data_IF_532999921865
#
_entry.id   IF_532999921865
#
_cell.length_a   1.000
_cell.length_b   1.000
_cell.length_c   1.000
_cell.angle_alpha   90.00
_cell.angle_beta   90.00
_cell.angle_gamma   90.00
#
_symmetry.space_group_name_H-M   'P 1'
#
loop_
_entity.id
_entity.type
_entity.pdbx_description
1 polymer ?
#
# COMPACT_ATOMS: atom_id res chain seq x y z
N UNK A 1 -2.18 -5.16 4.64
CA UNK A 1 -1.85 -4.89 5.84
C UNK A 1 -3.61 -4.02 6.13
N UNK A 2 -3.80 -4.56 7.39
CA UNK A 2 -5.07 -4.35 7.88
C UNK A 2 -4.63 -3.25 9.33
N UNK A 3 -4.48 -1.73 9.20
CA UNK A 3 -3.98 -0.61 10.20
C UNK A 3 -4.32 -1.20 11.64
N UNK A 4 -6.03 -1.20 11.30
CA UNK A 4 -6.74 -1.66 12.74
C UNK A 4 -6.99 -2.94 13.23
N UNK A 5 -5.89 -3.98 12.98
CA UNK A 5 -6.05 -5.34 13.77
C UNK A 5 -6.54 -5.03 15.08
N UNK A 6 -5.81 -4.39 15.67
CA UNK A 6 -5.61 -4.51 17.01
C UNK A 6 -6.91 -4.30 17.70
N UNK A 7 -7.55 -3.35 17.21
CA UNK A 7 -8.52 -2.84 17.88
C UNK A 7 -9.93 -3.50 17.50
N UNK A 8 -9.76 -4.65 16.78
CA UNK A 8 -10.75 -5.35 16.19
C UNK A 8 -10.38 -6.47 16.60
N UNK A 9 -9.50 -6.74 17.33
CA UNK A 9 -9.10 -8.17 17.49
C UNK A 9 -9.41 -8.46 19.29
N UNK A 10 -9.12 -6.68 20.10
CA UNK A 10 -9.83 -6.26 21.01
C UNK A 10 -11.80 -6.48 21.14
N UNK A 11 -11.88 -6.08 20.11
CA UNK A 11 -13.45 -6.11 20.09
C UNK A 11 -13.92 -7.26 20.13
N UNK A 12 -12.92 -8.25 19.40
CA UNK A 12 -13.72 -9.51 19.26
C UNK A 12 -13.00 -10.61 20.25
N UNK A 13 -12.25 -9.74 21.22
CA UNK A 13 -11.65 -11.27 22.35
C UNK A 13 -12.82 -12.08 23.03
N UNK A 14 -12.75 -13.32 22.88
CA UNK A 14 -13.55 -13.90 23.49
C UNK A 14 -14.86 -14.73 22.80
N UNK A 15 -15.32 -13.69 21.56
CA UNK A 15 -16.04 -14.23 20.25
C UNK A 15 -15.51 -15.02 19.20
N UNK A 16 -14.65 -14.84 19.03
CA UNK A 16 -13.74 -15.65 17.75
C UNK A 16 -12.05 -16.03 18.42
N UNK A 17 -12.05 -17.02 18.91
CA UNK A 17 -10.61 -17.86 18.29
C UNK A 17 -9.47 -17.53 17.54
N UNK A 18 -8.66 -16.77 17.14
CA UNK A 18 -7.59 -16.38 16.57
C UNK A 18 -6.76 -17.35 16.78
N UNK A 19 -6.23 -17.48 15.50
CA UNK A 19 -5.61 -18.78 15.67
C UNK A 19 -3.84 -18.28 15.17
N UNK A 20 -3.60 -17.15 14.94
CA UNK A 20 -2.35 -16.57 14.07
C UNK A 20 -2.11 -15.15 14.53
N UNK A 21 -1.06 -14.22 14.63
CA UNK A 21 -0.57 -13.15 14.95
C UNK A 21 -1.06 -12.42 13.34
N UNK A 22 -1.40 -12.82 12.55
CA UNK A 22 -1.80 -12.35 11.12
C UNK A 22 -2.97 -11.04 11.16
N UNK A 23 -2.35 -9.69 10.51
CA UNK A 23 -3.58 -8.57 10.82
C UNK A 23 -4.82 -9.25 9.36
N UNK A 24 -4.70 -9.68 8.79
CA UNK A 24 -5.37 -10.37 7.90
C UNK A 24 -6.69 -11.27 8.80
N UNK A 25 -6.54 -11.91 9.94
CA UNK A 25 -6.81 -12.98 10.19
C UNK A 25 -8.63 -12.07 11.14
N UNK A 26 -8.49 -10.88 11.26
CA UNK A 26 -9.51 -9.93 11.82
C UNK A 26 -10.47 -9.90 10.80
N UNK A 27 -10.17 -10.32 9.60
CA UNK A 27 -11.27 -9.98 8.03
C UNK A 27 -12.67 -11.18 8.27
N UNK A 28 -12.00 -12.74 8.92
CA UNK A 28 -12.34 -13.76 8.98
C UNK A 28 -13.15 -13.70 10.67
N UNK A 29 -12.62 -13.02 11.41
CA UNK A 29 -14.29 -13.03 12.41
C UNK A 29 -15.04 -11.46 11.77
N UNK A 30 -14.48 -10.85 11.58
CA UNK A 30 -15.44 -9.69 11.04
C UNK A 30 -16.71 -10.30 9.98
N UNK A 31 -16.59 -10.92 8.78
CA UNK A 31 -17.50 -12.20 7.96
C UNK A 31 -17.85 -12.85 8.78
N UNK A 32 -17.82 -13.54 9.62
CA UNK A 32 -18.53 -14.39 10.62
C UNK A 32 -19.41 -13.75 10.90
N UNK A 33 -19.18 -12.87 12.15
CA UNK A 33 -20.12 -11.12 12.64
C UNK A 33 -21.03 -10.54 11.72
N UNK A 34 -20.96 -10.23 10.28
CA UNK A 34 -21.33 -9.22 9.76
C UNK A 34 -22.31 -9.49 8.17
N UNK A 35 -21.11 -10.64 7.62
CA UNK A 35 -20.73 -10.70 6.17
C UNK A 35 -20.47 -9.82 5.70
N UNK A 36 -20.73 -9.56 3.95
CA UNK A 36 -20.05 -8.62 3.47
C UNK A 36 -19.89 -7.18 3.96
N UNK A 37 -20.33 -6.78 4.77
CA UNK A 37 -20.99 -5.85 5.66
C UNK A 37 -19.74 -4.40 6.38
N UNK A 38 -18.93 -5.84 6.71
CA UNK A 38 -17.48 -5.39 7.42
C UNK A 38 -16.24 -4.52 6.46
N UNK A 39 -16.83 -4.35 5.33
CA UNK A 39 -16.18 -3.75 4.58
C UNK A 39 -15.69 -2.25 5.42
N UNK A 40 -16.66 -1.43 5.82
CA UNK A 40 -16.39 -0.21 5.95
C UNK A 40 -15.31 -0.17 7.33
N UNK A 41 -15.31 -1.51 7.83
CA UNK A 41 -15.16 -1.19 9.48
C UNK A 41 -13.22 -1.92 9.50
N UNK A 42 -12.75 -1.88 8.23
CA UNK A 42 -11.12 -2.24 7.66
C UNK A 42 -10.87 -0.75 7.34
N UNK A 43 -9.24 -0.77 7.84
CA UNK A 43 -8.71 0.15 7.54
C UNK A 43 -7.25 -0.16 7.20
N UNK A 44 -6.88 -0.13 6.23
CA UNK A 44 -5.81 -0.79 5.49
C UNK A 44 -5.48 -0.47 4.09
N UNK A 45 -4.28 -1.63 3.48
CA UNK A 45 -4.23 -1.30 2.12
C UNK A 45 -3.82 -2.73 1.74
N UNK A 46 -5.31 -3.10 0.57
CA UNK A 46 -5.38 -4.29 0.66
C UNK A 46 -6.08 -5.11 -0.49
N UNK A 47 -6.00 -6.04 -1.10
CA UNK A 47 -6.05 -6.89 -1.87
C UNK A 47 -6.54 -8.08 -1.96
N UNK A 48 -7.86 -8.88 -1.26
CA UNK A 48 -8.20 -10.14 -0.82
C UNK A 48 -9.32 -10.92 -1.15
N UNK A 49 -9.00 -12.03 -1.64
CA UNK A 49 -10.30 -13.13 -1.86
C UNK A 49 -10.76 -13.73 -0.19
N UNK A 50 -11.85 -13.91 -0.11
CA UNK A 50 -12.23 -14.69 0.91
C UNK A 50 -13.38 -15.68 0.63
N UNK A 51 -12.89 -17.16 0.71
CA UNK A 51 -14.09 -17.93 0.57
C UNK A 51 -14.81 -18.79 1.50
N UNK A 52 -16.06 -18.68 1.47
CA UNK A 52 -16.80 -19.13 2.29
C UNK A 52 -17.15 -20.97 2.05
N UNK A 53 -16.81 -21.58 2.44
CA UNK A 53 -16.83 -23.35 2.41
C UNK A 53 -18.49 -23.91 2.52
N UNK A 54 -18.93 -23.03 3.21
CA UNK A 54 -20.16 -23.47 3.87
C UNK A 54 -21.28 -23.39 3.07
N UNK A 55 -20.99 -22.19 2.43
CA UNK A 55 -21.90 -21.08 1.49
C UNK A 55 -21.03 -21.68 0.16
N UNK A 56 -20.36 -22.31 -0.17
CA UNK A 56 -19.88 -21.76 -1.27
C UNK A 56 -20.01 -20.59 -2.08
N UNK A 57 -19.56 -19.65 -1.38
CA UNK A 57 -19.44 -18.52 -1.90
C UNK A 57 -18.26 -17.91 -1.63
N UNK A 58 -17.66 -16.73 -2.20
CA UNK A 58 -16.62 -16.22 -2.09
C UNK A 58 -16.89 -14.28 -2.23
N UNK A 59 -16.15 -13.77 -1.44
CA UNK A 59 -16.16 -12.24 -1.83
C UNK A 59 -14.59 -11.76 -2.31
N UNK A 60 -14.56 -11.17 -2.75
CA UNK A 60 -13.09 -10.28 -3.33
C UNK A 60 -13.66 -9.01 -3.18
N UNK A 61 -12.58 -8.29 -2.65
CA UNK A 61 -12.59 -6.94 -2.20
C UNK A 61 -11.03 -6.16 -2.12
N UNK A 62 -11.33 -4.55 -2.91
CA UNK A 62 -9.97 -4.45 -2.94
C UNK A 62 -10.22 -2.37 -1.93
N UNK A 63 -8.92 -2.22 -1.66
CA UNK A 63 -8.61 -1.02 -0.73
C UNK A 63 -9.35 0.02 -1.31
N UNK A 64 -9.31 1.20 -0.80
CA UNK A 64 -10.38 2.05 -1.34
C UNK A 64 -9.49 3.07 -2.33
N UNK A 65 -8.40 2.99 -2.16
CA UNK A 65 -7.33 4.03 -3.33
C UNK A 65 -6.62 3.10 -4.64
N UNK A 66 -7.12 1.61 -4.03
CA UNK A 66 -6.38 0.41 -4.92
C UNK A 66 -4.54 0.58 -5.00
N UNK A 67 -4.24 0.63 -4.21
CA UNK A 67 -2.91 0.47 -3.43
C UNK A 67 -2.66 -0.70 -3.97
N UNK A 68 -3.06 -1.91 -3.80
CA UNK A 68 -2.84 -3.17 -4.33
C UNK A 68 -3.60 -3.75 -5.77
N UNK A 69 -2.44 -3.32 -6.72
CA UNK A 69 -3.03 -3.76 -8.07
C UNK A 69 -3.94 -5.29 -8.13
N UNK A 70 -5.40 -5.20 -8.27
CA UNK A 70 -6.51 -6.63 -8.63
C UNK A 70 -6.79 -6.69 -9.95
N UNK A 71 -6.52 -7.78 -10.84
CA UNK A 71 -7.79 -7.74 -12.23
C UNK A 71 -8.75 -8.94 -11.57
N UNK A 72 -9.70 -8.90 -12.64
CA UNK A 72 -10.56 -9.78 -12.71
C UNK A 72 -11.10 -10.33 -14.39
N UNK A 73 -11.16 -11.52 -14.69
CA UNK A 73 -11.07 -12.21 -16.05
C UNK A 73 -12.03 -13.26 -15.87
N UNK A 74 -12.99 -13.14 -16.87
CA UNK A 74 -13.41 -14.62 -17.16
C UNK A 74 -12.68 -15.17 -18.40
N UNK A 75 -13.09 -16.77 -18.68
CA UNK A 75 -12.38 -17.04 -19.66
C UNK A 75 -14.08 -17.93 -20.61
N UNK A 76 -14.06 -18.27 -21.50
CA UNK A 76 -15.14 -18.56 -22.44
C UNK A 76 -16.41 -19.31 -21.89
N UNK A 77 -16.06 -19.75 -20.91
CA UNK A 77 -17.27 -20.93 -20.19
C UNK A 77 -17.81 -20.26 -18.66
N UNK A 78 -17.41 -18.87 -19.00
CA UNK A 78 -17.93 -17.57 -17.98
C UNK A 78 -16.83 -18.00 -16.61
N UNK A 79 -16.16 -18.49 -16.34
CA UNK A 79 -15.17 -19.16 -15.01
C UNK A 79 -14.55 -17.39 -14.59
N UNK A 80 -14.59 -17.77 -13.21
CA UNK A 80 -13.93 -16.30 -13.12
C UNK A 80 -12.46 -16.16 -12.80
N UNK A 81 -11.71 -15.78 -12.41
CA UNK A 81 -10.29 -15.71 -12.51
C UNK A 81 -9.75 -14.32 -11.90
N UNK A 82 -9.19 -13.85 -11.25
CA UNK A 82 -8.19 -12.64 -10.36
C UNK A 82 -7.00 -12.92 -9.48
N UNK A 83 -6.23 -11.82 -10.00
CA UNK A 83 -4.67 -12.05 -10.08
C UNK A 83 -4.50 -10.72 -9.76
N UNK A 84 -3.44 -10.33 -9.15
CA UNK A 84 -2.48 -8.85 -8.64
C UNK A 84 -1.67 -8.07 -9.95
N UNK A 85 -1.28 -9.08 -10.64
CA UNK A 85 -0.96 -8.64 -11.91
C UNK A 85 -1.96 -9.32 -13.62
N UNK A 86 -1.61 -8.51 -14.55
CA UNK A 86 -2.29 -8.84 -15.26
C UNK A 86 -1.96 -10.47 -15.89
N UNK A 87 -0.61 -10.51 -16.46
CA UNK A 87 -0.26 -11.38 -16.77
C UNK A 87 -0.33 -12.61 -16.11
N UNK A 88 -0.64 -13.06 -15.04
CA UNK A 88 -1.24 -14.12 -14.18
C UNK A 88 -2.48 -14.37 -14.84
N UNK A 89 -3.35 -13.55 -15.50
CA UNK A 89 -5.18 -14.02 -16.50
C UNK A 89 -4.70 -14.27 -17.69
N UNK A 90 -3.69 -14.07 -18.24
CA UNK A 90 -3.26 -14.14 -19.48
C UNK A 90 -3.10 -15.77 -20.15
N UNK A 91 -3.61 -15.84 -21.40
CA UNK A 91 -3.75 -17.29 -21.26
C UNK A 91 -4.77 -18.21 -20.64
N UNK A 92 -5.76 -17.82 -19.93
CA UNK A 92 -6.47 -18.68 -19.19
C UNK A 92 -7.69 -17.46 -19.45
N UNK A 93 -7.89 -16.28 -19.40
CA UNK A 93 -8.85 -15.33 -19.63
C UNK A 93 -8.88 -14.91 -20.98
N UNK A 94 -10.62 -15.06 -21.54
CA UNK A 94 -10.85 -13.96 -23.44
C UNK A 94 -11.13 -12.69 -22.48
N UNK A 95 -11.63 -12.36 -21.76
CA UNK A 95 -11.84 -10.78 -21.16
C UNK A 95 -11.15 -10.63 -19.96
N UNK A 96 -10.42 -9.15 -19.35
CA UNK A 96 -10.25 -8.97 -18.07
C UNK A 96 -10.27 -7.62 -18.52
N UNK A 97 -10.45 -6.95 -17.25
CA UNK A 97 -10.88 -5.86 -16.52
C UNK A 97 -10.11 -5.03 -15.35
N UNK A 98 -9.59 -3.72 -14.55
CA UNK A 98 -8.93 -3.89 -13.50
C UNK A 98 -10.21 -4.03 -12.63
N UNK A 99 -9.91 -4.65 -11.27
CA UNK A 99 -11.12 -4.48 -10.70
C UNK A 99 -10.79 -2.93 -9.68
N UNK A 100 -11.67 -2.63 -9.25
CA UNK A 100 -12.49 -1.05 -9.09
C UNK A 100 -11.72 -0.73 -7.93
N UNK A 101 -11.11 0.40 -7.15
CA UNK A 101 -10.30 0.98 -6.02
C UNK A 101 -12.31 1.17 -4.90
N UNK A 102 -11.50 0.51 -4.38
CA UNK A 102 -12.92 0.93 -3.43
C UNK A 102 -13.82 -0.14 -3.35
N UNK A 103 -14.17 -1.00 -4.42
CA UNK A 103 -15.24 -2.15 -4.85
C UNK A 103 -15.28 -3.40 -4.34
N UNK A 104 -16.20 -3.95 -4.11
CA UNK A 104 -16.31 -5.72 -3.71
C UNK A 104 -17.19 -6.67 -5.23
N UNK A 105 -16.98 -7.51 -5.30
CA UNK A 105 -17.43 -8.49 -6.24
C UNK A 105 -17.87 -9.60 -5.11
N UNK A 106 -19.43 -9.77 -4.82
CA UNK A 106 -19.62 -10.74 -4.83
C UNK A 106 -20.29 -12.13 -4.94
N UNK A 107 -19.93 -13.58 -5.10
CA UNK A 107 -20.15 -14.40 -6.00
C UNK A 107 -21.73 -14.57 -5.89
N UNK A 108 -22.20 -14.56 -4.89
CA UNK A 108 -24.28 -14.51 -5.18
C UNK A 108 -24.74 -13.46 -5.56
N UNK A 109 -24.41 -12.01 -5.59
CA UNK A 109 -24.62 -10.79 -6.47
C UNK A 109 -24.17 -10.78 -8.01
N UNK A 110 -22.81 -11.60 -8.20
CA UNK A 110 -22.45 -11.71 -10.06
C UNK A 110 -22.15 -10.26 -10.14
N UNK A 111 -21.74 -9.19 -9.73
CA UNK A 111 -21.71 -8.06 -9.95
C UNK A 111 -20.69 -7.70 -8.82
N UNK A 112 -19.85 -6.33 -9.44
CA UNK A 112 -19.24 -5.76 -8.77
C UNK A 112 -19.80 -4.26 -8.24
N UNK A 113 -19.54 -4.40 -7.14
CA UNK A 113 -20.08 -3.52 -6.24
C UNK A 113 -19.49 -2.21 -5.62
N UNK A 114 -19.59 -0.80 -5.69
CA UNK A 114 -18.94 0.26 -4.37
C UNK A 114 -19.34 -0.14 -3.12
N UNK A 115 -18.19 -0.44 -2.27
CA UNK A 115 -18.27 -0.01 -1.01
C UNK A 115 -18.26 0.93 0.06
N UNK A 116 -16.81 1.55 -1.01
CA UNK A 116 -16.30 3.22 -0.12
C UNK A 116 -17.01 4.06 -0.61
N UNK A 117 -17.45 4.85 0.38
CA UNK A 117 -18.03 6.44 -0.17
C UNK A 117 -17.99 7.34 0.76
N UNK A 118 -17.65 8.74 0.45
CA UNK A 118 -17.13 9.36 1.55
C UNK A 118 -17.68 11.22 0.79
N UNK A 119 -18.35 12.12 1.60
CA UNK A 119 -19.02 12.83 1.66
C UNK A 119 -18.00 13.65 0.34
N UNK A 120 -16.53 13.96 0.77
CA UNK A 120 -15.77 14.41 -0.45
C UNK A 120 -15.71 14.32 -1.58
N UNK A 121 -16.75 13.24 -1.92
CA UNK A 121 -17.07 13.09 -3.74
C UNK A 121 -17.84 13.88 -4.23
N UNK A 122 -18.48 14.62 -3.14
CA UNK A 122 -19.84 15.53 -4.13
C UNK A 122 -18.72 16.63 -2.96
N UNK A 123 -18.60 17.59 -4.02
CA UNK A 123 -18.25 18.85 -4.10
C UNK A 123 -19.12 19.78 -3.17
N UNK A 124 -20.37 19.63 -3.03
CA UNK A 124 -21.52 20.49 -2.67
C UNK A 124 -21.43 20.12 -1.55
N UNK A 125 -21.36 19.42 -0.51
CA UNK A 125 -21.03 18.82 1.02
C UNK A 125 -19.94 18.92 1.88
N UNK A 126 -18.66 19.43 1.09
CA UNK A 126 -17.23 19.76 1.33
C UNK A 126 -17.16 21.23 1.18
N UNK A 127 -17.47 22.22 0.27
CA UNK A 127 -17.14 23.58 -0.25
C UNK A 127 -17.36 24.21 1.20
N UNK A 128 -18.11 24.02 1.69
CA UNK A 128 -17.77 25.27 2.84
C UNK A 128 -16.96 24.43 4.46
N UNK A 129 -16.19 23.69 4.02
CA UNK A 129 -15.23 23.28 4.93
C UNK A 129 -14.38 24.28 5.60
N UNK A 130 -14.38 24.01 7.18
CA UNK A 130 -13.45 25.24 7.53
C UNK A 130 -12.08 24.58 8.74
N UNK A 131 -11.93 23.41 7.84
CA UNK A 131 -10.25 22.54 8.24
C UNK A 131 -9.61 23.82 7.63
N UNK A 132 -8.47 23.60 9.25
CA UNK A 132 -7.41 24.20 9.59
C UNK A 132 -5.99 23.48 9.09
N UNK A 133 -4.75 23.95 9.00
CA UNK A 133 -3.71 23.93 8.71
C UNK A 133 -3.29 22.76 10.30
N UNK A 134 -3.77 22.72 11.28
CA UNK A 134 -3.68 21.80 12.50
C UNK A 134 -4.76 20.71 12.29
N UNK A 135 -5.61 20.38 11.62
CA UNK A 135 -6.24 19.34 11.33
C UNK A 135 -5.59 18.58 10.46
N UNK A 136 -4.81 18.75 9.09
CA UNK A 136 -4.08 18.37 7.94
C UNK A 136 -2.90 17.98 8.67
N UNK A 137 -1.99 18.73 9.37
CA UNK A 137 -1.07 18.16 10.13
C UNK A 137 -1.38 17.07 11.10
N UNK A 138 -2.26 17.10 11.53
CA UNK A 138 -2.96 15.98 12.99
C UNK A 138 -3.39 14.65 11.98
N UNK A 139 -4.23 14.63 11.69
CA UNK A 139 -4.70 13.62 10.18
C UNK A 139 -3.59 12.88 9.28
N UNK A 140 -2.21 14.06 8.93
CA UNK A 140 -1.26 13.09 8.33
C UNK A 140 -0.07 12.48 9.03
N UNK A 141 0.04 13.13 10.42
CA UNK A 141 0.37 12.29 11.18
C UNK A 141 0.34 10.89 11.79
N UNK A 142 -1.17 10.98 11.66
CA UNK A 142 -1.96 9.69 12.26
C UNK A 142 -1.67 8.86 11.49
N UNK A 143 -1.82 9.34 9.95
CA UNK A 143 -1.73 8.45 8.78
C UNK A 143 -0.48 7.97 8.53
N UNK A 144 0.73 8.82 8.89
CA UNK A 144 1.91 7.81 8.37
C UNK A 144 1.99 6.92 10.01
N UNK A 145 1.58 7.01 11.09
CA UNK A 145 2.23 6.83 12.12
C UNK A 145 1.47 4.96 11.92
N UNK A 146 0.59 5.07 11.87
CA UNK A 146 -0.57 3.85 11.67
C UNK A 146 0.32 2.91 10.71
N UNK A 147 1.22 3.55 9.24
CA UNK A 147 1.31 2.39 8.09
C UNK A 147 2.70 2.22 8.49
N UNK A 148 3.05 3.09 9.12
CA UNK A 148 4.33 2.30 9.87
C UNK A 148 4.42 0.67 10.60
N UNK A 149 3.18 0.35 11.05
CA UNK A 149 3.28 -1.33 11.21
C UNK A 149 3.91 -2.55 10.18
N UNK A 150 4.85 -2.88 11.12
CA UNK A 150 5.96 -3.74 10.15
C UNK A 150 6.69 -4.60 10.71
N UNK A 151 6.76 -5.66 10.54
CA UNK A 151 7.29 -6.68 11.20
C UNK A 151 8.71 -7.31 10.70
N UNK A 152 8.97 -6.19 9.76
CA UNK A 152 10.78 -6.32 9.17
C UNK A 152 11.02 -5.26 8.74
N UNK A 153 12.47 -5.01 8.53
CA UNK A 153 13.17 -3.57 8.84
C UNK A 153 12.37 -2.63 7.59
N UNK A 154 11.82 -1.36 7.61
CA UNK A 154 11.49 -0.55 6.90
C UNK A 154 12.38 0.79 6.31
N UNK A 155 12.07 1.27 5.58
CA UNK A 155 13.09 2.30 4.80
C UNK A 155 11.94 3.59 4.24
N UNK A 156 12.51 5.06 4.03
CA UNK A 156 12.03 5.95 3.62
C UNK A 156 12.09 5.92 2.03
N UNK A 157 11.34 6.59 0.79
CA UNK A 157 12.05 7.15 -0.30
C UNK A 157 11.77 8.92 0.15
N UNK A 158 13.31 9.35 -0.15
CA UNK A 158 13.66 10.78 -0.13
C UNK A 158 13.70 11.14 -1.25
N UNK A 159 13.24 12.09 -2.08
CA UNK A 159 13.35 12.91 -3.20
C UNK A 159 14.26 14.50 -2.95
N UNK A 160 13.80 14.88 -1.62
CA UNK A 160 13.92 16.37 -1.30
C UNK A 160 12.71 17.63 -1.60
N UNK A 161 11.64 16.57 -1.79
CA UNK A 161 10.86 17.31 -2.26
C UNK A 161 9.70 17.20 -1.22
N UNK A 162 8.86 18.17 -1.36
CA UNK A 162 8.27 18.89 0.20
C UNK A 162 7.25 17.41 0.71
N UNK A 163 6.74 16.72 -0.38
CA UNK A 163 5.72 15.57 0.04
C UNK A 163 7.04 14.72 0.65
N UNK A 164 7.67 13.66 0.15
CA UNK A 164 8.79 12.84 0.71
C UNK A 164 9.67 13.60 2.19
N UNK A 165 10.27 14.95 1.83
CA UNK A 165 10.41 15.39 3.36
C UNK A 165 9.31 15.37 4.10
N UNK A 166 8.21 16.08 4.03
CA UNK A 166 7.48 15.31 5.73
C UNK A 166 6.88 14.52 5.81
N UNK A 167 6.83 13.05 4.94
CA UNK A 167 6.35 12.14 5.18
C UNK A 167 8.00 11.62 6.01
N UNK A 168 8.86 11.42 5.63
CA UNK A 168 10.36 11.06 5.67
C UNK A 168 10.74 11.76 7.35
N UNK A 169 10.48 13.24 7.66
CA UNK A 169 10.44 13.46 9.17
C UNK A 169 9.10 13.08 10.00
N UNK A 170 7.97 12.61 9.77
CA UNK A 170 7.13 12.17 10.30
C UNK A 170 7.31 10.60 10.62
N UNK A 171 7.83 9.86 9.64
CA UNK A 171 8.20 8.55 9.91
C UNK A 171 9.78 8.78 10.94
N UNK A 172 10.25 9.88 10.66
CA UNK A 172 11.56 9.79 11.60
C UNK A 172 11.18 9.75 13.05
N UNK A 173 10.05 10.52 13.56
CA UNK A 173 9.52 10.93 14.96
C UNK A 173 9.20 9.55 15.84
N UNK A 174 8.87 8.95 14.24
CA UNK A 174 8.01 7.21 15.57
C UNK A 174 9.44 5.73 14.86
N UNK A 175 10.08 6.12 14.61
CA UNK A 175 11.12 5.05 13.63
C UNK A 175 12.10 4.27 14.71
N UNK A 176 12.42 4.94 15.72
CA UNK A 176 13.00 4.07 17.00
C UNK A 176 12.38 3.14 17.86
N UNK A 177 11.06 3.55 17.55
CA UNK A 177 9.93 1.86 18.39
C UNK A 177 9.64 1.41 17.74
N UNK A 178 9.17 0.24 17.66
CA UNK A 178 8.22 -0.62 17.24
C UNK A 178 6.73 -0.14 17.50
N UNK A 179 5.78 0.22 16.42
CA UNK A 179 4.39 0.61 17.05
C UNK A 179 3.69 -0.86 17.40
N UNK A 180 3.44 -2.04 16.47
CA UNK A 180 3.39 -3.52 17.08
C UNK A 180 3.18 -3.50 18.68
N UNK A 181 4.33 -3.04 19.05
CA UNK A 181 4.20 -3.18 20.50
C UNK A 181 4.15 -2.39 21.37
N UNK A 182 3.01 -1.27 21.07
CA UNK A 182 3.00 -0.11 21.80
C UNK A 182 4.03 1.15 22.07
N UNK A 183 5.15 0.85 21.62
CA UNK A 183 6.54 1.49 21.96
C UNK A 183 7.43 0.77 23.02
N UNK A 184 6.89 -0.73 23.69
CA UNK A 184 7.81 -1.75 24.26
C UNK A 184 8.80 -1.91 24.06
N UNK A 185 9.32 -2.29 22.42
CA UNK A 185 10.43 -2.94 21.74
C UNK A 185 11.23 -1.87 20.82
N UNK A 186 12.48 -1.83 20.82
CA UNK A 186 13.29 -1.08 19.92
C UNK A 186 12.77 -1.33 18.54
N UNK A 187 13.14 -0.55 17.47
CA UNK A 187 12.56 -0.89 15.68
C UNK A 187 14.17 -1.90 15.81
N UNK A 188 13.59 -2.45 14.55
CA UNK A 188 14.14 -3.47 14.22
C UNK A 188 15.80 -2.91 13.39
N UNK A 189 15.37 -1.54 12.77
CA UNK A 189 16.86 -0.57 12.76
C UNK A 189 16.40 0.83 13.71
N UNK A 190 16.87 1.00 14.30
CA UNK A 190 16.48 2.21 15.73
C UNK A 190 17.19 3.32 15.06
N UNK A 191 17.65 3.45 13.85
CA UNK A 191 17.83 4.85 12.37
C UNK A 191 17.37 4.15 11.32
N UNK A 192 16.17 5.72 11.46
CA UNK A 192 15.60 5.13 9.71
C UNK A 192 16.74 5.27 8.56
N UNK A 193 16.70 4.46 7.41
CA UNK A 193 17.28 4.74 6.30
C UNK A 193 16.20 5.46 5.23
N UNK A 194 16.89 6.17 4.54
CA UNK A 194 16.43 7.08 3.77
C UNK A 194 17.06 6.56 2.33
N UNK A 195 16.57 6.81 1.33
CA UNK A 195 17.05 6.12 -0.35
C UNK A 195 16.70 7.16 -1.11
N UNK A 196 17.35 7.59 -2.04
CA UNK A 196 17.28 8.48 -3.64
C UNK A 196 17.77 7.99 -4.60
N UNK A 197 17.52 8.22 -5.68
CA UNK A 197 17.97 7.45 -7.11
C UNK A 197 18.07 8.86 -7.74
N UNK A 198 19.07 8.92 -8.64
CA UNK A 198 19.36 9.52 -9.50
C UNK A 198 20.28 9.49 -10.67
N UNK A 199 20.14 10.07 -11.85
CA UNK A 199 21.38 10.89 -12.30
C UNK A 199 22.52 11.63 -11.75
N UNK A 200 24.31 11.30 -11.65
CA UNK A 200 25.13 12.07 -11.16
C UNK A 200 24.81 13.27 -11.15
N UNK A 201 24.75 14.09 -10.19
CA UNK A 201 24.97 15.41 -9.98
C UNK A 201 23.20 15.87 -10.06
N UNK A 202 22.25 15.44 -9.83
CA UNK A 202 21.19 15.68 -9.94
C UNK A 202 20.57 16.73 -9.13
N UNK A 203 19.91 17.47 -9.50
CA UNK A 203 19.57 18.87 -8.26
C UNK A 203 18.52 17.92 -7.21
N UNK A 204 17.58 17.31 -7.79
CA UNK A 204 16.90 16.21 -6.98
C UNK A 204 17.84 15.70 -5.82
N UNK A 205 18.68 15.10 -5.52
CA UNK A 205 20.04 14.62 -5.02
C UNK A 205 20.49 14.93 -4.00
N UNK A 206 20.59 16.55 -4.47
CA UNK A 206 21.87 17.43 -3.72
C UNK A 206 20.15 17.71 -2.59
N UNK A 207 19.23 18.53 -2.97
CA UNK A 207 17.84 18.11 -2.34
C UNK A 207 17.74 17.07 -0.73
N UNK A 208 17.83 16.02 -1.12
CA UNK A 208 17.43 14.59 -0.97
C UNK A 208 18.87 14.53 0.20
N UNK A 209 19.35 14.97 -0.05
CA UNK A 209 20.57 14.85 1.37
C UNK A 209 20.56 15.74 2.06
N UNK A 210 20.80 17.15 1.74
CA UNK A 210 20.28 18.39 2.62
C UNK A 210 18.65 17.79 3.72
N UNK A 211 17.86 17.27 3.09
CA UNK A 211 16.71 17.12 3.72
C UNK A 211 17.23 15.79 4.67
N UNK A 212 17.98 15.14 4.48
CA UNK A 212 18.54 13.65 4.71
C UNK A 212 19.05 14.42 6.31
N UNK A 213 20.30 15.03 6.08
CA UNK A 213 20.43 15.67 7.24
C UNK A 213 20.03 16.01 8.14
N UNK A 214 19.04 17.15 7.82
CA UNK A 214 18.41 17.97 8.64
C UNK A 214 17.42 16.81 9.39
N UNK A 215 16.96 15.30 9.19
CA UNK A 215 15.96 14.75 9.42
C UNK A 215 16.74 14.31 10.69
N UNK A 216 18.10 13.75 9.79
CA UNK A 216 18.89 12.52 10.60
C UNK A 216 18.73 11.53 10.31
N UNK A 217 18.75 10.71 9.09
CA UNK A 217 18.51 9.22 8.57
C UNK A 217 19.92 8.90 7.89
N UNK A 218 20.09 7.70 8.00
CA UNK A 218 20.76 7.35 7.11
C UNK A 218 20.93 7.49 5.90
N UNK A 219 21.37 8.09 4.92
CA UNK A 219 20.73 8.46 3.82
C UNK A 219 21.47 7.62 2.62
N UNK A 220 20.86 6.81 1.51
CA UNK A 220 21.77 6.17 0.38
C UNK A 220 21.25 6.83 -0.39
N UNK A 221 22.29 7.70 -1.60
CA UNK A 221 21.79 8.27 -2.58
C UNK A 221 22.58 6.93 -3.87
N UNK A 222 21.59 6.77 -4.74
CA UNK A 222 22.07 5.86 -5.84
C UNK A 222 22.35 6.70 -7.09
N UNK A 223 23.23 6.18 -7.58
CA UNK A 223 23.40 6.82 -9.06
C UNK A 223 22.96 6.36 -9.98
N UNK A 224 22.62 6.19 -11.40
CA UNK A 224 22.59 5.72 -12.69
C UNK A 224 22.54 6.17 -13.91
N UNK A 225 23.53 5.44 -14.37
CA UNK A 225 23.70 6.57 -16.42
C UNK A 225 22.13 5.92 -16.97
N UNK A 226 22.55 6.93 -18.13
CA UNK A 226 21.59 6.68 -19.07
C UNK A 226 20.68 5.26 -19.42
N UNK A 227 22.18 4.55 -19.90
CA UNK A 227 22.27 3.50 -20.26
C UNK A 227 21.70 2.11 -19.64
N UNK A 228 22.09 2.51 -18.36
CA UNK A 228 21.46 1.93 -17.39
C UNK A 228 19.75 1.98 -16.88
N UNK A 229 19.70 2.86 -17.11
CA UNK A 229 17.44 3.25 -17.24
C UNK A 229 17.39 2.46 -18.39
N UNK A 230 18.03 2.44 -20.30
CA UNK A 230 17.65 1.93 -21.32
C UNK A 230 17.49 0.80 -21.15
N UNK A 231 18.42 -0.14 -20.48
CA UNK A 231 18.51 -1.54 -20.76
C UNK A 231 17.45 -2.06 -19.28
N UNK A 232 16.86 -1.35 -18.64
CA UNK A 232 15.76 -1.66 -17.71
C UNK A 232 14.33 -1.40 -18.15
N UNK A 233 14.30 -0.54 -19.54
CA UNK A 233 12.97 -0.32 -20.00
C UNK A 233 11.80 -1.28 -19.79
N UNK A 234 12.71 -2.53 -20.75
CA UNK A 234 12.04 -3.70 -20.96
C UNK A 234 11.34 -4.56 -19.48
N UNK A 235 12.23 -4.67 -19.09
CA UNK A 235 11.78 -5.39 -17.25
C UNK A 235 10.60 -4.33 -16.73
N UNK A 236 10.93 -3.15 -17.09
CA UNK A 236 9.83 -1.97 -16.17
C UNK A 236 8.81 -2.24 -16.93
N UNK A 237 8.83 -2.54 -18.29
CA UNK A 237 6.81 -2.45 -18.61
C UNK A 237 6.47 -3.85 -18.47
N UNK A 238 7.20 -5.32 -18.28
CA UNK A 238 6.79 -6.19 -17.96
C UNK A 238 6.26 -6.22 -16.32
N UNK A 239 7.25 -5.52 -15.51
CA UNK A 239 6.68 -5.37 -13.84
C UNK A 239 5.12 -4.79 -14.01
N UNK A 240 5.59 -3.18 -14.56
CA UNK A 240 4.28 -2.55 -14.27
C UNK A 240 2.94 -2.56 -15.06
N UNK A 241 3.24 -3.62 -16.30
CA UNK A 241 2.21 -3.92 -17.37
C UNK A 241 1.47 -2.81 -17.99
N UNK A 242 2.11 -2.05 -18.41
CA UNK A 242 2.04 -0.85 -18.95
C UNK A 242 2.72 -0.17 -19.90
N UNK A 243 2.03 0.57 -21.11
CA UNK A 243 3.05 1.00 -22.53
C UNK A 243 3.18 2.76 -22.00
N UNK A 244 1.96 3.36 -21.10
CA UNK A 244 2.13 4.66 -20.87
C UNK A 244 3.52 5.44 -20.43
N UNK A 245 3.88 6.25 -21.15
CA UNK A 245 5.42 7.08 -21.21
C UNK A 245 5.66 7.49 -19.84
N UNK A 246 4.47 7.72 -19.10
CA UNK A 246 5.01 9.09 -18.39
C UNK A 246 5.35 7.72 -17.22
N UNK A 247 4.42 6.99 -16.64
CA UNK A 247 4.36 5.63 -15.72
C UNK A 247 5.81 4.54 -16.35
N UNK A 248 6.09 4.66 -17.36
CA UNK A 248 7.66 3.72 -17.55
C UNK A 248 8.23 4.65 -17.20
N UNK A 249 8.79 6.08 -17.37
CA UNK A 249 9.69 7.02 -17.18
C UNK A 249 9.66 7.25 -15.86
N UNK A 250 8.88 7.34 -14.87
CA UNK A 250 8.64 7.15 -13.19
C UNK A 250 9.25 6.23 -12.94
N UNK A 251 8.64 4.94 -13.18
CA UNK A 251 8.92 3.59 -12.46
C UNK A 251 10.59 2.86 -12.79
N UNK A 252 11.27 3.31 -14.16
CA UNK A 252 12.67 3.15 -14.39
C UNK A 252 13.44 3.36 -12.76
N UNK A 253 13.77 4.34 -12.72
CA UNK A 253 14.36 4.90 -11.54
C UNK A 253 14.06 3.97 -10.35
N UNK A 254 12.63 3.69 -10.57
CA UNK A 254 12.13 3.41 -9.02
C UNK A 254 12.49 1.71 -9.38
N UNK A 255 12.28 1.20 -10.14
CA UNK A 255 12.92 -0.20 -10.63
C UNK A 255 14.56 -0.62 -10.05
N UNK A 256 15.15 0.23 -10.28
CA UNK A 256 16.99 0.32 -10.24
C UNK A 256 16.80 0.30 -8.74
N UNK A 257 16.13 1.67 -8.49
CA UNK A 257 16.39 1.71 -6.61
C UNK A 257 15.33 0.65 -5.72
N UNK A 258 14.97 0.04 -6.10
CA UNK A 258 14.14 -1.29 -5.57
C UNK A 258 14.74 -2.57 -5.23
N UNK A 259 15.69 -2.50 -6.32
CA UNK A 259 16.97 -3.66 -6.27
C UNK A 259 17.80 -3.72 -5.35
N UNK A 260 18.25 -2.52 -5.47
CA UNK A 260 19.29 -1.53 -4.46
C UNK A 260 18.70 -2.01 -2.52
N UNK A 261 17.44 -1.78 -2.68
CA UNK A 261 16.96 -2.04 -1.14
C UNK A 261 16.64 -3.18 -0.88
N UNK A 262 16.25 -4.16 -1.82
CA UNK A 262 16.19 -5.48 -1.97
C UNK A 262 17.36 -5.84 -1.12
N UNK A 263 18.70 -5.84 -2.24
CA UNK A 263 19.74 -6.52 -1.42
C UNK A 263 20.42 -6.01 0.25
N UNK A 264 19.45 -5.01 -0.03
CA UNK A 264 20.34 -4.39 2.00
C UNK A 264 19.44 -5.27 2.85
N UNK A 265 18.78 -6.22 2.32
CA UNK A 265 17.31 -6.99 3.65
C UNK A 265 16.11 -5.81 3.39
N UNK A 266 15.82 -4.88 2.93
CA UNK A 266 14.59 -4.20 3.67
C UNK A 266 13.98 -4.53 2.53
N UNK A 267 12.76 -4.86 3.18
CA UNK A 267 11.55 -5.08 2.67
C UNK A 267 10.30 -4.58 2.23
N UNK A 268 10.28 -3.50 3.21
CA UNK A 268 9.48 -2.41 3.04
C UNK A 268 9.70 -0.82 2.84
N UNK A 269 9.09 0.28 2.19
CA UNK A 269 9.90 1.79 2.39
C UNK A 269 7.83 2.59 1.92
#
# INVERSE_FOLDING_TARGET
EIYNHRDIRARYAGQYDFQTGSDCEVILALYKDKGIHFLEEISGIFAFVLYDEEKDEFLIARDPIGVIPLYIGKDKDGKIYFGSELKALEGFCDEYEPFLPGHYFYSKEGKMKRWYTREWTDYESVKDNDAKASDVKEALEDAVHRQLMSDVPYGVLLSGGLDSSVISAIAKKYAAKRIETDGASDAWWPQLHSFAIGLKGAPDLIKAREVAEYIGTVHHEINYTVQEGLDAIRDVIYFIETYDVTTVRASTPMYLLARVIKSMGIKMV
#
